data_IF_840864180356
#
_entry.id   IF_840864180356
#
_cell.length_a   1.000
_cell.length_b   1.000
_cell.length_c   1.000
_cell.angle_alpha   90.00
_cell.angle_beta   90.00
_cell.angle_gamma   90.00
#
_symmetry.space_group_name_H-M   'P 1'
#
loop_
_entity.id
_entity.type
_entity.pdbx_description
1 polymer ?
#
# COMPACT_ATOMS: atom_id res chain seq x y z
N UNK A 1 -21.62 -10.10 10.47
CA UNK A 1 -21.37 -8.92 9.42
C UNK A 1 -20.55 -9.04 8.28
N UNK A 2 -19.59 -10.62 7.94
CA UNK A 2 -19.70 -10.96 6.48
C UNK A 2 -20.37 -11.54 5.94
N UNK A 3 -21.71 -11.82 6.70
CA UNK A 3 -22.86 -12.29 5.59
C UNK A 3 -23.50 -11.35 5.11
N UNK A 4 -23.19 -10.13 4.89
CA UNK A 4 -23.86 -8.74 4.82
C UNK A 4 -22.82 -8.69 3.02
N UNK A 5 -21.58 -9.31 3.04
CA UNK A 5 -20.00 -9.21 2.04
C UNK A 5 -20.17 -10.42 0.96
N UNK A 6 -20.63 -11.61 1.54
CA UNK A 6 -20.80 -12.77 0.39
C UNK A 6 -20.76 -14.33 1.68
N UNK A 7 -19.59 -15.05 0.97
CA UNK A 7 -19.57 -16.14 1.45
C UNK A 7 -17.94 -15.71 2.57
N UNK A 8 -18.04 -16.49 3.91
CA UNK A 8 -16.56 -16.27 4.24
C UNK A 8 -15.69 -17.29 3.65
N UNK A 9 -14.70 -16.83 3.16
CA UNK A 9 -13.56 -16.97 2.61
C UNK A 9 -12.16 -17.25 3.05
N UNK A 10 -12.18 -16.95 4.07
CA UNK A 10 -11.02 -17.08 5.37
C UNK A 10 -11.38 -16.83 7.06
N UNK A 11 -10.59 -17.63 7.88
CA UNK A 11 -10.62 -17.54 9.23
C UNK A 11 -9.99 -16.23 9.55
N UNK A 12 -8.82 -15.93 8.98
CA UNK A 12 -8.09 -14.84 9.76
C UNK A 12 -7.36 -13.70 8.19
N UNK A 13 -7.60 -12.49 8.86
CA UNK A 13 -6.83 -11.66 7.47
C UNK A 13 -5.75 -11.21 7.81
N UNK A 14 -4.73 -11.21 7.25
CA UNK A 14 -3.23 -10.62 7.74
C UNK A 14 -3.92 -9.11 7.68
N UNK A 15 -3.16 -8.30 8.56
CA UNK A 15 -3.20 -7.23 8.90
C UNK A 15 -1.40 -6.60 9.13
N UNK A 16 -1.36 -5.61 8.36
CA UNK A 16 0.16 -4.54 7.93
C UNK A 16 -0.08 -3.35 9.88
N UNK A 17 1.41 -4.00 10.33
CA UNK A 17 2.03 -3.00 10.99
C UNK A 17 1.78 -1.68 10.18
N UNK A 18 1.66 -0.45 11.39
CA UNK A 18 1.34 0.84 10.44
C UNK A 18 2.26 1.45 11.87
N UNK A 19 3.10 3.07 10.60
CA UNK A 19 3.46 3.77 11.28
C UNK A 19 3.64 4.86 10.34
N UNK A 20 3.31 6.11 11.47
CA UNK A 20 3.69 8.00 10.13
C UNK A 20 5.18 7.57 10.06
N UNK A 21 5.35 8.99 9.04
CA UNK A 21 6.63 9.57 8.25
C UNK A 21 7.02 10.03 9.85
N UNK A 22 8.23 9.04 10.01
CA UNK A 22 9.57 9.37 11.17
C UNK A 22 10.75 9.65 10.73
N UNK A 23 11.98 10.10 11.33
CA UNK A 23 13.02 9.52 11.00
C UNK A 23 13.79 8.29 11.27
N UNK A 24 14.78 7.75 10.22
CA UNK A 24 14.43 6.52 9.63
C UNK A 24 15.22 5.83 10.75
N UNK A 25 15.43 6.10 11.81
CA UNK A 25 15.89 4.92 12.87
C UNK A 25 14.61 4.86 13.76
N UNK A 26 14.11 5.84 14.21
CA UNK A 26 12.64 6.02 14.72
C UNK A 26 11.35 4.66 14.13
N UNK A 27 11.45 4.56 12.38
CA UNK A 27 11.82 4.11 11.49
C UNK A 27 11.66 1.90 11.75
N UNK A 28 12.79 2.53 12.23
CA UNK A 28 13.53 1.39 12.10
C UNK A 28 13.37 0.23 13.43
N UNK A 29 13.35 1.33 14.39
CA UNK A 29 12.91 0.36 16.01
C UNK A 29 11.22 0.03 15.62
N UNK A 30 10.52 0.90 14.92
CA UNK A 30 9.24 0.60 14.70
C UNK A 30 9.13 -1.00 14.18
N UNK A 31 9.97 -1.34 13.14
CA UNK A 31 10.21 -1.91 12.30
C UNK A 31 10.91 -4.00 12.84
N UNK A 32 11.30 -3.23 13.97
CA UNK A 32 11.89 -4.34 15.02
C UNK A 32 11.03 -4.44 15.91
N UNK A 33 10.24 -3.48 16.53
CA UNK A 33 9.17 -4.13 17.18
C UNK A 33 7.82 -4.60 16.28
N UNK A 34 7.31 -4.12 15.08
CA UNK A 34 6.22 -4.79 14.41
C UNK A 34 6.24 -6.66 14.09
N UNK A 35 8.09 -6.87 13.61
CA UNK A 35 8.45 -7.83 13.78
C UNK A 35 8.19 -9.03 14.82
N UNK A 36 9.14 -7.99 16.04
CA UNK A 36 8.45 -9.16 17.62
C UNK A 36 7.01 -9.46 17.71
N UNK A 37 6.20 -8.48 17.53
CA UNK A 37 4.65 -9.04 17.68
C UNK A 37 4.12 -9.92 16.68
N UNK A 38 5.35 -10.33 15.45
CA UNK A 38 4.72 -11.48 14.65
C UNK A 38 4.34 -11.18 13.11
N UNK A 39 4.62 -9.58 12.73
CA UNK A 39 4.12 -8.68 11.82
C UNK A 39 5.26 -9.44 10.93
N UNK A 40 4.50 -9.42 9.40
CA UNK A 40 5.11 -9.42 8.80
C UNK A 40 5.16 -8.74 7.32
N UNK A 41 4.57 -7.29 7.46
CA UNK A 41 4.29 -6.69 6.51
C UNK A 41 3.68 -5.43 7.15
N UNK A 42 4.69 -4.00 6.95
CA UNK A 42 4.20 -2.92 7.56
C UNK A 42 3.95 -1.64 6.69
N UNK A 43 3.10 -0.82 6.62
CA UNK A 43 2.48 0.54 6.15
C UNK A 43 3.41 1.37 6.79
N UNK A 44 4.47 1.77 6.02
CA UNK A 44 4.96 3.21 6.34
C UNK A 44 4.41 4.29 5.64
N UNK A 45 4.22 5.43 6.37
CA UNK A 45 4.23 6.93 5.37
C UNK A 45 5.87 7.24 5.08
N UNK A 46 5.81 7.92 4.09
CA UNK A 46 7.55 8.09 3.29
C UNK A 46 7.54 9.57 2.95
N UNK A 47 9.18 10.22 3.29
CA UNK A 47 9.68 11.44 2.81
C UNK A 47 10.18 10.55 1.27
N UNK A 48 10.15 11.78 0.18
CA UNK A 48 11.33 11.39 -0.87
C UNK A 48 12.45 11.78 0.03
N UNK A 49 12.83 12.29 0.74
CA UNK A 49 14.33 12.75 0.74
C UNK A 49 15.08 11.26 2.13
N UNK A 50 14.12 10.53 2.33
CA UNK A 50 14.71 9.90 3.67
C UNK A 50 14.72 8.12 2.89
N UNK A 51 13.71 8.19 2.62
CA UNK A 51 12.91 6.91 2.48
C UNK A 51 14.17 5.63 2.32
N UNK A 52 14.86 5.55 0.74
CA UNK A 52 16.03 4.64 0.94
C UNK A 52 16.76 4.44 2.07
N UNK A 53 17.29 5.30 3.00
CA UNK A 53 17.98 5.49 3.90
C UNK A 53 16.94 4.42 5.06
N UNK A 54 15.76 4.75 5.16
CA UNK A 54 14.53 4.04 6.54
C UNK A 54 14.18 2.76 5.88
N UNK A 55 14.00 2.57 4.25
CA UNK A 55 13.64 1.19 4.09
C UNK A 55 15.51 0.41 4.05
N UNK A 56 16.25 0.55 4.21
CA UNK A 56 17.51 -0.13 4.48
C UNK A 56 17.62 -0.51 6.02
N UNK A 57 17.34 0.96 7.08
CA UNK A 57 17.55 0.52 8.23
C UNK A 57 16.59 -0.73 8.83
N UNK A 58 15.03 -0.07 8.00
CA UNK A 58 14.33 -1.10 8.63
C UNK A 58 14.74 -2.83 8.05
N UNK A 59 14.83 -2.81 6.84
CA UNK A 59 15.28 -4.28 6.53
C UNK A 59 16.44 -4.71 7.53
N UNK A 60 16.95 -4.03 8.07
CA UNK A 60 17.93 -4.41 8.52
C UNK A 60 17.54 -4.41 10.63
N UNK A 61 16.85 -3.93 10.34
CA UNK A 61 16.43 -3.98 12.40
C UNK A 61 15.42 -5.22 11.70
N UNK A 62 14.57 -5.38 11.07
CA UNK A 62 13.41 -6.47 11.33
C UNK A 62 13.69 -7.52 10.16
N UNK A 63 14.44 -7.89 9.39
CA UNK A 63 15.07 -9.17 8.77
C UNK A 63 14.38 -8.77 7.08
N UNK A 64 15.15 -9.72 6.54
CA UNK A 64 14.88 -9.76 4.59
C UNK A 64 13.16 -10.53 4.28
N UNK A 65 12.73 -10.87 5.10
CA UNK A 65 11.11 -11.45 5.53
C UNK A 65 10.39 -10.40 5.65
N UNK A 66 10.60 -9.31 6.35
CA UNK A 66 9.59 -8.02 6.92
C UNK A 66 10.01 -7.40 5.28
N UNK A 67 8.34 -6.87 5.07
CA UNK A 67 8.06 -6.28 3.76
C UNK A 67 7.71 -4.91 4.16
N UNK A 68 7.53 -3.71 2.93
CA UNK A 68 7.14 -2.76 3.40
C UNK A 68 6.26 -2.03 2.80
N UNK A 69 5.17 -1.48 2.58
CA UNK A 69 4.34 -0.98 1.85
C UNK A 69 4.78 0.57 1.95
N UNK A 70 4.95 1.32 0.74
CA UNK A 70 5.93 2.51 0.78
C UNK A 70 4.48 3.50 0.50
N UNK A 71 4.37 4.54 1.61
CA UNK A 71 2.98 5.11 0.77
C UNK A 71 3.35 6.60 0.75
N UNK A 72 3.94 7.12 0.19
CA UNK A 72 4.68 8.57 0.01
C UNK A 72 3.53 10.46 -0.12
N UNK A 73 1.66 9.25 -0.19
CA UNK A 73 0.82 10.29 0.08
C UNK A 73 1.17 11.36 -1.14
N UNK A 74 1.54 11.00 -2.12
CA UNK A 74 1.95 11.96 -3.47
C UNK A 74 3.08 12.25 -3.39
N UNK A 75 3.34 12.44 -2.64
CA UNK A 75 5.33 13.48 -1.98
C UNK A 75 5.80 13.15 -3.15
N UNK A 76 6.14 11.96 -3.61
CA UNK A 76 7.19 12.14 -5.16
C UNK A 76 6.80 12.77 -5.84
N UNK A 77 5.98 13.33 -5.82
CA UNK A 77 5.23 14.78 -6.91
C UNK A 77 5.59 14.15 -8.61
N UNK A 78 6.43 14.29 -8.95
CA UNK A 78 6.76 13.30 -10.52
C UNK A 78 7.41 12.21 -10.67
N UNK A 79 6.52 11.62 -11.88
CA UNK A 79 7.14 10.28 -12.43
C UNK A 79 8.50 10.06 -12.41
N UNK A 80 9.26 11.05 -12.65
CA UNK A 80 10.61 10.54 -12.69
C UNK A 80 11.66 10.81 -11.69
N UNK A 81 10.69 11.56 -11.03
CA UNK A 81 11.78 11.32 -8.91
C UNK A 81 11.12 9.94 -8.46
N UNK A 82 9.67 9.53 -8.87
CA UNK A 82 9.02 8.24 -8.40
C UNK A 82 10.24 7.35 -8.66
N UNK A 83 10.18 7.45 -9.94
CA UNK A 83 11.17 6.33 -10.72
C UNK A 83 12.40 6.30 -10.25
N UNK A 84 12.92 7.14 -10.12
CA UNK A 84 14.38 7.42 -9.53
C UNK A 84 14.58 6.51 -7.75
N UNK A 85 13.63 7.13 -7.34
CA UNK A 85 13.15 6.52 -5.57
C UNK A 85 13.10 5.05 -5.85
N UNK A 86 12.07 4.48 -6.93
CA UNK A 86 11.74 3.32 -6.56
C UNK A 86 12.93 2.22 -7.33
N UNK A 87 13.84 3.15 -8.26
CA UNK A 87 15.08 2.39 -8.58
C UNK A 87 16.18 2.01 -7.65
N UNK A 88 16.19 2.90 -6.51
CA UNK A 88 16.99 2.73 -5.14
C UNK A 88 16.66 2.16 -4.29
N UNK A 89 15.37 2.13 -4.52
CA UNK A 89 14.75 0.96 -3.38
C UNK A 89 14.55 -0.85 -3.86
N UNK A 90 14.58 -0.60 -5.03
CA UNK A 90 14.84 -2.43 -5.47
C UNK A 90 15.39 -3.58 -5.09
N UNK A 91 16.93 -2.87 -4.98
CA UNK A 91 17.47 -3.91 -4.65
C UNK A 91 17.92 -4.50 -3.10
N UNK A 92 16.88 -3.67 -2.27
CA UNK A 92 16.43 -4.02 -1.31
C UNK A 92 15.88 -5.38 -0.80
N UNK A 93 14.67 -5.34 -1.93
CA UNK A 93 13.72 -6.61 -1.86
C UNK A 93 12.77 -6.81 -0.94
N UNK A 94 12.60 -5.66 -0.55
CA UNK A 94 11.93 -6.14 1.09
C UNK A 94 10.53 -5.04 0.38
N UNK A 95 10.52 -3.92 -0.31
CA UNK A 95 9.31 -2.93 -0.89
C UNK A 95 8.25 -3.36 -1.14
N UNK A 96 7.45 -4.02 -0.68
CA UNK A 96 6.18 -5.05 -1.13
C UNK A 96 5.20 -3.94 -2.62
N UNK A 97 5.12 -2.58 -2.00
CA UNK A 97 4.36 -2.10 -3.31
C UNK A 97 4.50 -0.39 -2.67
N UNK A 98 4.30 0.52 -4.00
CA UNK A 98 3.99 2.25 -4.08
C UNK A 98 2.87 2.41 -3.73
N UNK A 99 2.19 2.66 -2.79
CA UNK A 99 0.78 3.27 -3.07
C UNK A 99 1.31 4.82 -3.10
N UNK A 100 0.30 5.37 -4.32
CA UNK A 100 -0.39 6.81 -4.22
C UNK A 100 1.17 7.26 -4.54
N UNK A 101 2.48 7.15 -5.18
CA UNK A 101 3.95 7.92 -5.40
C UNK A 101 3.47 9.32 -5.82
N UNK A 102 2.91 9.57 -6.88
CA UNK A 102 2.47 10.55 -7.73
C UNK A 102 1.25 10.88 -7.66
N UNK A 103 0.86 12.48 -7.74
CA UNK A 103 -0.54 13.33 -7.73
C UNK A 103 -1.29 12.09 -8.42
N UNK A 104 -2.83 11.48 -8.07
CA UNK A 104 -3.93 10.63 -9.03
C UNK A 104 -4.77 11.41 -9.89
N UNK A 105 -4.47 12.98 -10.37
CA UNK A 105 -5.62 13.17 -10.85
C UNK A 105 -4.89 12.96 -12.33
N UNK A 106 -3.60 11.96 -12.64
CA UNK A 106 -2.92 11.71 -13.90
C UNK A 106 -2.79 10.20 -13.70
N UNK A 107 -3.74 9.62 -14.43
CA UNK A 107 -3.23 8.09 -14.18
C UNK A 107 -2.25 7.65 -15.75
N UNK A 108 -2.26 8.61 -16.52
CA UNK A 108 -0.81 8.48 -17.24
C UNK A 108 0.84 8.38 -16.43
N UNK A 109 0.51 9.15 -15.40
CA UNK A 109 2.23 9.35 -14.54
C UNK A 109 1.97 7.79 -13.45
N UNK A 110 0.81 7.03 -13.16
CA UNK A 110 0.69 6.17 -12.79
C UNK A 110 1.13 4.60 -14.07
N UNK A 111 0.69 4.58 -14.96
CA UNK A 111 0.78 3.44 -16.11
C UNK A 111 2.29 3.76 -16.80
N UNK A 112 2.75 5.18 -16.92
CA UNK A 112 4.57 5.42 -16.98
C UNK A 112 5.25 5.05 -15.63
N UNK A 113 5.01 5.27 -14.36
CA UNK A 113 5.56 4.54 -13.61
C UNK A 113 5.75 3.50 -13.25
N UNK A 114 4.48 2.24 -13.74
CA UNK A 114 4.27 0.80 -13.66
C UNK A 114 5.21 0.09 -14.69
N UNK A 115 5.36 0.96 -15.58
CA UNK A 115 6.36 0.09 -16.93
C UNK A 115 7.98 0.88 -16.56
N UNK A 116 8.19 1.53 -15.57
CA UNK A 116 9.79 2.12 -14.86
C UNK A 116 10.11 1.15 -13.70
N UNK A 117 9.03 0.71 -13.13
CA UNK A 117 9.72 0.04 -11.83
C UNK A 117 9.47 -1.48 -11.74
N UNK A 118 9.87 -2.84 -11.14
CA UNK A 118 9.40 -3.65 -10.37
C UNK A 118 8.74 -3.65 -9.65
N UNK A 119 8.94 -2.72 -8.70
CA UNK A 119 7.95 -1.99 -7.44
C UNK A 119 6.32 -2.58 -7.79
N UNK A 120 5.62 -3.28 -7.54
CA UNK A 120 4.42 -2.86 -7.87
C UNK A 120 3.34 -1.43 -7.59
N UNK A 121 2.93 -1.22 -8.48
CA UNK A 121 1.90 0.20 -8.15
C UNK A 121 0.73 0.40 -7.23
N UNK A 122 0.23 0.18 -6.21
CA UNK A 122 -0.87 1.15 -5.63
C UNK A 122 -1.42 2.06 -5.55
N UNK A 123 -3.10 2.35 -5.60
CA UNK A 123 -3.82 3.48 -5.95
C UNK A 123 -4.97 3.37 -4.45
N UNK A 124 -4.54 4.29 -3.42
CA UNK A 124 -5.83 4.36 -2.66
C UNK A 124 -7.33 5.22 -3.28
N UNK A 125 -8.43 4.13 -3.53
CA UNK A 125 -9.62 3.89 -4.34
C UNK A 125 -10.66 4.08 -3.50
N UNK A 126 -11.49 5.32 -3.22
CA UNK A 126 -12.84 5.14 -2.71
C UNK A 126 -14.04 4.85 -3.20
N UNK A 127 -13.75 5.29 -4.55
CA UNK A 127 -15.16 5.19 -5.51
C UNK A 127 -15.01 4.22 -6.36
N UNK A 128 -16.10 2.74 -6.81
CA UNK A 128 -15.91 2.13 -7.55
C UNK A 128 -15.52 2.68 -8.93
N UNK A 129 -15.98 3.79 -9.70
CA UNK A 129 -15.92 4.54 -10.73
C UNK A 129 -14.02 4.79 -10.74
N UNK A 130 -13.78 5.03 -9.48
CA UNK A 130 -12.06 5.38 -9.67
C UNK A 130 -11.39 4.07 -9.97
N UNK A 131 -11.55 3.06 -9.49
CA UNK A 131 -11.62 1.25 -9.56
C UNK A 131 -11.71 1.49 -10.60
N UNK A 132 -12.54 1.06 -11.39
CA UNK A 132 -12.73 0.99 -12.89
C UNK A 132 -11.89 2.22 -14.04
N UNK A 133 -11.63 3.16 -13.65
CA UNK A 133 -10.74 3.92 -14.38
C UNK A 133 -9.55 3.76 -14.38
N UNK A 134 -8.76 3.51 -13.14
CA UNK A 134 -7.86 2.91 -13.25
C UNK A 134 -7.16 1.62 -13.60
N UNK A 135 -8.03 0.76 -13.42
CA UNK A 135 -8.00 -0.63 -14.37
C UNK A 135 -7.74 -0.35 -15.73
N UNK A 136 -9.23 0.16 -16.18
CA UNK A 136 -9.27 0.61 -17.68
C UNK A 136 -7.68 1.08 -18.26
N UNK A 137 -6.92 2.28 -17.55
CA UNK A 137 -5.77 2.86 -17.78
C UNK A 137 -4.02 1.70 -17.61
N UNK A 138 -4.67 0.47 -17.08
CA UNK A 138 -3.23 -0.67 -16.70
C UNK A 138 -2.91 -0.04 -15.50
N UNK A 139 -2.78 1.26 -15.25
CA UNK A 139 -1.79 2.11 -14.04
C UNK A 139 -1.88 1.65 -12.54
N UNK A 140 -2.16 0.27 -12.18
CA UNK A 140 -1.97 -0.50 -11.15
C UNK A 140 -1.91 -1.78 -11.22
N UNK A 141 -1.26 -2.29 -9.77
CA UNK A 141 -0.79 -4.16 -9.66
C UNK A 141 -1.55 -3.88 -8.13
N UNK A 142 -1.76 -3.13 -7.13
CA UNK A 142 -3.26 -3.17 -6.14
C UNK A 142 -3.74 -1.79 -6.24
N UNK A 143 -4.84 -2.51 -5.07
CA UNK A 143 -5.81 -1.24 -4.81
C UNK A 143 -5.96 -1.16 -3.30
N UNK A 144 -5.70 -0.09 -2.80
CA UNK A 144 -5.88 0.30 -1.75
C UNK A 144 -7.53 0.60 -1.50
N UNK A 145 -8.50 -0.07 -0.53
CA UNK A 145 -10.22 0.54 -0.68
C UNK A 145 -10.21 0.95 0.31
N UNK A 146 -10.90 2.33 0.00
CA UNK A 146 -11.44 2.76 1.04
C UNK A 146 -12.87 3.40 1.15
N UNK A 147 -13.99 4.05 2.58
CA UNK A 147 -14.88 4.41 2.16
C UNK A 147 -15.89 3.45 3.24
N UNK A 148 -17.30 4.08 2.64
CA UNK A 148 -18.40 3.07 3.12
C UNK A 148 -18.47 1.75 2.77
N UNK A 149 -18.72 0.93 3.74
CA UNK A 149 -19.01 -0.76 3.29
C UNK A 149 -19.51 -0.98 1.97
N UNK A 150 -20.85 -0.88 1.50
CA UNK A 150 -21.28 -0.96 0.32
C UNK A 150 -20.24 -0.67 -0.90
N UNK A 151 -19.47 0.96 -0.58
CA UNK A 151 -19.12 1.26 -1.66
C UNK A 151 -17.41 0.28 -1.65
N UNK A 152 -16.88 -0.13 -0.57
CA UNK A 152 -15.46 -1.07 -0.68
C UNK A 152 -16.29 -2.60 -1.32
N UNK A 153 -17.35 -2.43 -0.85
CA UNK A 153 -17.90 -4.06 -1.54
C UNK A 153 -18.24 -3.97 -3.41
N UNK A 154 -18.63 -3.02 -3.43
CA UNK A 154 -18.42 -2.69 -4.90
C UNK A 154 -17.16 -2.53 -5.42
N UNK A 155 -16.28 -1.87 -5.26
CA UNK A 155 -15.10 -1.48 -5.67
C UNK A 155 -14.13 -2.97 -5.70
N UNK A 156 -14.08 -4.05 -4.34
CA UNK A 156 -13.59 -4.66 -4.38
C UNK A 156 -14.07 -5.66 -5.51
N UNK A 157 -15.56 -5.86 -5.82
CA UNK A 157 -15.85 -7.04 -6.82
C UNK A 157 -15.66 -6.51 -7.82
N UNK A 158 -14.79 -5.54 -8.42
CA UNK A 158 -14.58 -5.00 -9.88
C UNK A 158 -13.16 -5.55 -9.95
N UNK A 159 -12.14 -4.92 -8.91
CA UNK A 159 -10.94 -5.79 -8.66
C UNK A 159 -10.97 -7.13 -8.87
N UNK A 160 -11.67 -7.70 -7.75
CA UNK A 160 -11.35 -9.30 -7.95
C UNK A 160 -12.30 -9.51 -9.48
N UNK A 161 -13.25 -9.33 -9.88
CA UNK A 161 -13.34 -9.51 -11.85
C UNK A 161 -12.11 -9.36 -12.80
N UNK A 162 -11.45 -7.96 -11.91
CA UNK A 162 -9.79 -7.97 -13.02
C UNK A 162 -8.86 -8.85 -12.82
N UNK A 163 -9.00 -9.91 -11.35
CA UNK A 163 -7.86 -10.44 -11.03
C UNK A 163 -6.51 -9.11 -10.67
N UNK A 164 -7.56 -8.24 -9.95
CA UNK A 164 -6.29 -7.63 -9.29
C UNK A 164 -6.68 -7.51 -7.63
N UNK A 165 -5.44 -7.71 -6.84
CA UNK A 165 -5.34 -7.93 -5.22
C UNK A 165 -6.02 -6.04 -4.50
N UNK A 166 -6.81 -6.66 -3.86
CA UNK A 166 -6.78 -5.30 -3.23
C UNK A 166 -6.65 -5.79 -1.53
N UNK A 167 -6.60 -4.40 -0.74
CA UNK A 167 -7.02 -4.74 1.04
C UNK A 167 -7.90 -3.21 1.13
N UNK A 168 -8.24 -3.48 2.12
CA UNK A 168 -8.79 -1.97 3.19
C UNK A 168 -8.02 -1.35 3.69
N UNK A 169 -7.81 -0.14 3.35
CA UNK A 169 -7.15 1.17 4.32
C UNK A 169 -8.58 1.04 5.89
N UNK A 170 -8.03 0.82 6.89
CA UNK A 170 -8.54 0.96 8.48
C UNK A 170 -8.05 2.03 8.63
N UNK A 171 -8.44 3.55 8.61
CA UNK A 171 -8.50 4.59 9.20
C UNK A 171 -9.26 4.40 10.11
N UNK A 172 -8.76 4.80 11.75
CA UNK A 172 -9.40 5.28 13.09
C UNK A 172 -9.23 4.35 13.53
N UNK A 173 -8.85 4.44 15.29
CA UNK A 173 -9.04 4.01 16.45
C UNK A 173 -9.74 2.46 16.49
N UNK A 174 -11.17 2.15 15.59
CA UNK A 174 -12.01 1.26 16.43
C UNK A 174 -11.73 -0.24 15.39
N UNK A 175 -11.44 -0.95 15.84
CA UNK A 175 -11.95 -2.94 15.99
C UNK A 175 -12.94 -2.50 15.40
N UNK A 176 -14.29 -2.24 15.81
CA UNK A 176 -15.44 -2.00 15.56
C UNK A 176 -15.79 -1.62 13.91
N UNK A 177 -15.24 -0.70 13.61
CA UNK A 177 -15.03 -0.34 12.11
C UNK A 177 -14.51 -1.82 11.39
N UNK A 178 -13.50 -2.32 11.91
CA UNK A 178 -12.84 -3.50 11.29
C UNK A 178 -13.65 -4.59 10.97
N UNK A 179 -14.63 -4.76 12.44
CA UNK A 179 -15.66 -5.90 12.34
C UNK A 179 -16.79 -5.53 11.34
N UNK A 180 -17.04 -4.59 10.93
CA UNK A 180 -18.05 -4.01 9.98
C UNK A 180 -17.40 -4.30 8.99
N UNK A 181 -16.50 -4.60 8.13
CA UNK A 181 -15.97 -5.06 6.94
C UNK A 181 -16.09 -6.78 7.15
#
# INVERSE_FOLDING_TARGET
>A
VWQFFGQKVRDRIPVSYWSCAMEPQDSAAEAEVGASLGFTNHKLKARPWDIVETVRLMKDAAGPDYSVGVDPNTLFDYPHVAARLAAELEPFGTVANLEDPVKKNNLDWFRLLREKTSIPIAMHLGAPGGVLAALKAECIDYVNLGGPAQQVRRSAAIADAADVPCWIQMGGLCLSVLAAY
#
